data_IF_171346708521
#
_entry.id   IF_171346708521
#
_cell.length_a   1.000
_cell.length_b   1.000
_cell.length_c   1.000
_cell.angle_alpha   90.00
_cell.angle_beta   90.00
_cell.angle_gamma   90.00
#
_symmetry.space_group_name_H-M   'P 1'
#
loop_
_entity.id
_entity.type
_entity.pdbx_description
1 polymer ?
#
# COMPACT_ATOMS: atom_id res chain seq x y z
N UNK A 1 -7.36 7.80 -12.44
CA UNK A 1 -8.32 7.15 -11.63
C UNK A 1 -9.66 7.48 -12.59
N UNK A 2 -10.63 6.28 -12.26
CA UNK A 2 -12.00 6.41 -12.87
C UNK A 2 -12.88 6.93 -11.84
N UNK A 3 -14.09 7.83 -12.81
CA UNK A 3 -14.93 8.84 -11.95
C UNK A 3 -16.28 7.91 -12.57
N UNK A 4 -17.26 7.50 -11.70
CA UNK A 4 -18.30 7.63 -11.86
C UNK A 4 -19.38 8.39 -12.15
N UNK A 5 -20.92 8.28 -12.16
CA UNK A 5 -21.40 9.25 -12.11
C UNK A 5 -21.02 10.22 -11.23
N UNK A 6 -21.41 11.00 -11.19
CA UNK A 6 -20.95 12.61 -10.44
C UNK A 6 -20.02 12.44 -10.06
N UNK A 7 -18.82 12.32 -10.76
CA UNK A 7 -17.43 12.98 -10.31
C UNK A 7 -16.78 11.94 -9.26
N UNK A 8 -17.46 10.87 -8.74
CA UNK A 8 -17.18 10.48 -7.64
C UNK A 8 -15.99 8.88 -7.67
N UNK A 9 -15.29 8.86 -7.09
CA UNK A 9 -14.06 7.86 -6.79
C UNK A 9 -15.30 6.43 -7.24
N UNK A 10 -14.75 5.25 -7.91
CA UNK A 10 -15.23 3.85 -8.23
C UNK A 10 -14.09 2.98 -7.84
N UNK A 11 -14.50 1.92 -7.19
CA UNK A 11 -13.66 1.05 -7.28
C UNK A 11 -14.26 0.01 -8.29
N UNK A 12 -13.17 -0.84 -8.83
CA UNK A 12 -13.29 -1.53 -10.04
C UNK A 12 -13.13 -3.39 -9.61
N UNK A 13 -13.48 -4.24 -10.43
CA UNK A 13 -13.01 -5.60 -10.03
C UNK A 13 -12.83 -5.50 -8.66
N UNK A 14 -14.56 -5.37 -7.55
CA UNK A 14 -14.67 -5.43 -6.23
C UNK A 14 -14.67 -7.17 -5.59
N UNK A 15 -13.77 -7.36 -4.99
CA UNK A 15 -13.79 -8.92 -4.76
C UNK A 15 -13.70 -8.80 -3.03
N UNK A 16 -15.30 -8.01 -2.33
CA UNK A 16 -15.06 -7.98 -1.07
C UNK A 16 -14.80 -9.29 -0.09
N UNK A 17 -14.04 -9.11 0.93
CA UNK A 17 -13.57 -10.36 1.67
C UNK A 17 -13.71 -9.53 3.09
N UNK A 18 -14.19 -11.01 4.26
CA UNK A 18 -14.02 -10.33 5.71
C UNK A 18 -12.74 -10.34 5.88
N UNK A 19 -12.03 -9.14 6.05
CA UNK A 19 -10.50 -9.32 6.92
C UNK A 19 -10.18 -8.44 7.50
N UNK A 20 -8.61 -7.68 7.62
CA UNK A 20 -8.85 -7.15 8.63
C UNK A 20 -8.81 -5.29 7.66
N UNK A 21 -9.28 -4.43 7.79
CA UNK A 21 -9.74 -3.27 7.42
C UNK A 21 -8.52 -2.20 7.17
N UNK A 22 -6.74 -2.33 7.66
CA UNK A 22 -5.59 -1.97 7.40
C UNK A 22 -5.21 -2.77 6.29
N UNK A 23 -5.20 -3.58 6.05
CA UNK A 23 -5.13 -4.19 4.07
C UNK A 23 -5.53 -3.66 3.67
N UNK A 24 -6.82 -2.95 3.23
CA UNK A 24 -7.18 -2.14 2.00
C UNK A 24 -5.99 -0.83 1.66
N UNK A 25 -5.61 -0.64 2.50
CA UNK A 25 -4.61 0.50 2.59
C UNK A 25 -3.17 0.49 2.02
N UNK A 26 -2.44 -0.88 2.10
CA UNK A 26 -1.42 -1.24 1.44
C UNK A 26 -0.31 -0.71 0.58
N UNK A 27 -1.40 -0.70 -0.67
CA UNK A 27 -1.07 -0.02 -1.53
C UNK A 27 -0.56 1.43 -1.74
N UNK A 28 -1.43 1.97 -1.31
CA UNK A 28 -0.74 3.42 -1.13
C UNK A 28 -0.33 3.44 0.15
N UNK A 29 0.15 2.86 1.02
CA UNK A 29 1.57 2.77 2.30
C UNK A 29 2.91 2.05 1.47
N UNK A 30 2.88 1.37 0.44
CA UNK A 30 3.80 1.07 -0.42
C UNK A 30 4.08 1.63 -1.83
N UNK A 31 3.49 2.58 -2.34
CA UNK A 31 3.84 3.84 -3.44
C UNK A 31 4.60 4.28 -3.33
N UNK A 32 5.24 4.26 -4.02
CA UNK A 32 6.89 5.21 -3.95
C UNK A 32 7.70 5.12 -3.00
N UNK A 33 7.72 4.29 -1.96
CA UNK A 33 8.58 4.26 -0.88
C UNK A 33 9.85 3.37 -1.26
N UNK A 34 10.82 4.06 -0.61
CA UNK A 34 12.36 2.77 -0.64
C UNK A 34 12.95 2.93 0.77
N UNK A 35 12.34 3.14 1.39
CA UNK A 35 12.44 2.90 3.04
C UNK A 35 11.88 2.72 4.17
N UNK A 36 11.96 2.27 5.14
CA UNK A 36 11.35 2.17 6.48
C UNK A 36 10.81 3.75 7.09
N UNK A 37 11.63 4.42 7.29
CA UNK A 37 11.14 5.34 7.46
C UNK A 37 9.93 6.69 6.60
N UNK A 38 9.97 6.61 5.24
CA UNK A 38 8.86 6.96 4.39
C UNK A 38 7.63 6.21 4.60
N UNK A 39 8.20 4.69 4.80
CA UNK A 39 6.71 3.83 5.03
C UNK A 39 5.93 4.29 6.50
N UNK A 40 7.31 4.58 7.40
CA UNK A 40 6.19 5.11 8.58
C UNK A 40 5.72 6.37 8.50
N UNK A 41 6.03 7.32 8.12
CA UNK A 41 5.69 8.74 7.39
C UNK A 41 4.37 8.34 6.79
N UNK A 42 4.42 7.93 5.86
CA UNK A 42 2.82 7.39 4.76
C UNK A 42 1.89 6.98 5.84
N UNK A 43 2.41 6.04 6.82
CA UNK A 43 1.12 5.31 7.36
C UNK A 43 0.83 5.95 8.23
N UNK A 44 1.54 6.99 9.42
CA UNK A 44 0.87 8.25 9.78
C UNK A 44 0.18 9.29 9.42
N UNK A 45 0.22 9.34 7.99
CA UNK A 45 -0.46 10.60 7.32
C UNK A 45 -1.85 10.01 6.95
N UNK A 46 -1.62 8.88 6.29
CA UNK A 46 -3.25 7.47 6.34
C UNK A 46 -3.98 7.50 7.13
N UNK A 47 -3.81 7.36 8.60
CA UNK A 47 -4.56 6.99 9.76
C UNK A 47 -4.68 7.96 9.92
N UNK A 48 -4.04 9.56 9.95
CA UNK A 48 -4.72 10.74 10.10
C UNK A 48 -5.53 11.37 9.17
N UNK A 49 -6.55 10.70 7.89
CA UNK A 49 -7.54 10.71 7.03
C UNK A 49 -7.98 10.03 6.87
N UNK A 50 -7.99 8.73 7.68
CA UNK A 50 -9.05 7.33 7.59
C UNK A 50 -9.27 7.16 8.85
N UNK A 51 -10.26 7.22 9.60
CA UNK A 51 -10.65 7.02 10.85
C UNK A 51 -11.05 5.36 10.70
N UNK A 52 -10.40 5.20 12.18
CA UNK A 52 -9.54 3.90 12.64
C UNK A 52 -8.61 2.82 11.83
N UNK A 53 -8.19 3.52 10.89
CA UNK A 53 -7.32 3.15 10.52
C UNK A 53 -5.71 3.02 11.35
N UNK A 54 -5.13 1.90 11.18
CA UNK A 54 -3.84 1.89 12.57
C UNK A 54 -3.02 1.99 11.55
N UNK A 55 -2.23 2.48 11.87
CA UNK A 55 -0.64 2.61 11.49
C UNK A 55 0.85 1.96 11.57
N UNK A 56 0.47 1.41 12.38
CA UNK A 56 1.38 0.13 13.29
C UNK A 56 0.77 -1.28 12.49
N UNK A 57 -0.45 -1.44 12.21
CA UNK A 57 -1.04 -2.53 11.56
C UNK A 57 -0.80 -2.80 9.96
N UNK A 58 -1.07 -1.20 9.76
CA UNK A 58 -0.52 -1.18 8.20
C UNK A 58 0.81 -1.21 8.16
N UNK A 59 1.78 -0.97 8.77
CA UNK A 59 3.21 -1.07 8.25
C UNK A 59 3.55 -2.98 8.34
N UNK A 60 2.83 -3.40 9.45
CA UNK A 60 3.15 -4.89 9.70
C UNK A 60 2.76 -6.02 7.95
N UNK A 61 1.10 -5.05 7.58
CA UNK A 61 0.76 -5.86 6.11
C UNK A 61 1.95 -5.28 5.38
N UNK A 62 2.43 -4.11 5.40
CA UNK A 62 3.02 -4.20 4.26
C UNK A 62 4.31 -4.55 4.31
N UNK A 63 4.71 -4.52 5.47
CA UNK A 63 6.24 -5.98 4.98
C UNK A 63 5.82 -7.11 5.20
N UNK A 64 4.33 -7.81 5.14
CA UNK A 64 3.90 -9.07 4.98
C UNK A 64 3.91 -8.98 3.54
N UNK A 65 3.50 -8.02 2.83
CA UNK A 65 3.17 -8.15 1.29
C UNK A 65 3.87 -7.61 0.39
N UNK A 66 5.20 -6.59 1.16
CA UNK A 66 6.19 -5.87 0.17
C UNK A 66 7.14 -6.52 -0.69
N UNK A 67 7.37 -8.18 -0.46
CA UNK A 67 7.77 -8.88 -1.09
C UNK A 67 6.98 -8.86 -2.56
N UNK A 68 5.85 -9.27 -2.41
CA UNK A 68 4.87 -9.54 -3.88
C UNK A 68 4.68 -8.53 -4.79
N UNK A 69 4.80 -7.49 -3.94
CA UNK A 69 4.85 -5.69 -5.40
C UNK A 69 6.17 -5.94 -5.73
N UNK A 70 7.54 -6.27 -4.98
CA UNK A 70 8.83 -5.79 -4.92
C UNK A 70 8.74 -7.08 -6.30
N UNK A 71 8.30 -8.13 -5.98
CA UNK A 71 9.09 -9.29 -6.97
C UNK A 71 8.18 -8.88 -8.55
N UNK A 72 6.82 -8.54 -8.64
CA UNK A 72 6.45 -7.85 -9.64
C UNK A 72 7.26 -6.96 -10.52
N UNK A 73 8.15 -5.90 -9.52
CA UNK A 73 8.90 -4.87 -10.24
C UNK A 73 10.03 -5.32 -10.48
N UNK A 74 10.41 -6.55 -9.86
CA UNK A 74 11.81 -7.32 -10.47
C UNK A 74 11.34 -7.60 -11.84
N UNK A 75 10.05 -8.21 -12.18
CA UNK A 75 10.06 -9.30 -13.35
C UNK A 75 9.35 -7.86 -13.99
N UNK A 76 9.32 -6.73 -13.93
CA UNK A 76 8.93 -5.98 -14.90
C UNK A 76 10.55 -5.02 -15.10
N UNK A 77 11.86 -5.68 -14.56
CA UNK A 77 12.87 -5.07 -14.84
C UNK A 77 13.56 -3.90 -13.77
N UNK A 78 13.00 -3.40 -12.71
CA UNK A 78 12.99 -2.49 -12.26
C UNK A 78 14.01 -3.19 -10.81
N UNK A 79 15.02 -2.43 -10.57
CA UNK A 79 16.23 -2.93 -9.52
C UNK A 79 16.62 -1.50 -8.76
N UNK A 80 15.75 -0.92 -8.88
CA UNK A 80 16.14 0.52 -7.85
C UNK A 80 15.92 0.10 -6.45
N UNK A 81 16.17 1.55 -5.57
CA UNK A 81 16.19 1.29 -3.99
C UNK A 81 14.56 1.30 -3.62
N UNK A 82 13.66 1.05 -4.10
CA UNK A 82 12.39 0.64 -4.10
C UNK A 82 12.05 -0.24 -4.00
N UNK A 83 12.86 -1.28 -5.25
CA UNK A 83 12.49 -2.70 -5.34
C UNK A 83 13.25 -3.62 -4.31
N UNK A 84 14.60 -3.25 -4.09
CA UNK A 84 15.24 -3.54 -3.30
C UNK A 84 14.92 -3.69 -1.77
N UNK A 85 14.01 -2.65 -1.23
CA UNK A 85 13.22 -2.04 -0.16
C UNK A 85 12.29 -3.23 0.31
N UNK A 86 10.95 -3.14 -0.91
CA UNK A 86 9.88 -3.80 -0.94
C UNK A 86 10.60 -5.79 -1.16
N UNK A 87 11.47 -6.25 -1.74
CA UNK A 87 12.10 -7.11 -1.24
C UNK A 87 12.57 -7.89 0.04
N UNK A 88 13.31 -6.60 0.89
CA UNK A 88 14.10 -6.59 2.30
C UNK A 88 12.89 -6.26 3.48
N UNK A 89 11.51 -5.73 3.15
CA UNK A 89 10.95 -5.48 4.08
C UNK A 89 9.98 -6.25 4.98
#
# INVERSE_FOLDING_TARGET
MLHGPGGRLVAIDPRPAWGDPDFDAVDWALDGVSCAAELAERAGRLAELVPGLRADRLRDWAGALGALTGEARLRAGHEDARTRFLLGS
#
